data_IF_015870123444
#
_entry.id   IF_015870123444
#
_cell.length_a   1.000
_cell.length_b   1.000
_cell.length_c   1.000
_cell.angle_alpha   90.00
_cell.angle_beta   90.00
_cell.angle_gamma   90.00
#
_symmetry.space_group_name_H-M   'P 1'
#
loop_
_entity.id
_entity.type
_entity.pdbx_description
1 polymer ?
#
# COMPACT_ATOMS: atom_id res chain seq x y z
N UNK A 1 50.55 17.63 -31.96
CA UNK A 1 49.58 17.76 -32.96
C UNK A 1 48.23 18.16 -32.37
N UNK A 2 47.69 19.01 -33.03
CA UNK A 2 46.70 20.38 -32.22
C UNK A 2 45.25 19.81 -33.32
N UNK A 3 44.69 19.41 -32.62
CA UNK A 3 43.17 19.38 -33.40
C UNK A 3 42.14 19.65 -32.62
N UNK A 4 40.91 20.55 -32.58
CA UNK A 4 40.56 20.65 -34.01
C UNK A 4 39.27 22.36 -33.17
N UNK A 5 38.98 22.70 -33.90
CA UNK A 5 38.04 24.15 -34.32
C UNK A 5 36.69 23.91 -33.29
N UNK A 6 36.77 24.85 -32.81
CA UNK A 6 35.67 25.75 -32.12
C UNK A 6 34.74 26.40 -32.72
N UNK A 7 33.58 26.00 -33.68
CA UNK A 7 32.19 26.16 -34.31
C UNK A 7 31.35 27.57 -33.66
N UNK A 8 31.13 28.52 -34.34
CA UNK A 8 30.38 29.38 -33.85
C UNK A 8 28.91 28.71 -34.37
N UNK A 9 27.95 29.45 -33.24
CA UNK A 9 26.31 28.95 -33.33
C UNK A 9 25.79 29.11 -32.22
N UNK A 10 25.23 30.65 -32.59
CA UNK A 10 24.44 31.54 -31.66
C UNK A 10 22.84 30.18 -32.11
N UNK A 11 22.23 30.49 -31.18
CA UNK A 11 20.62 30.08 -31.13
C UNK A 11 19.75 30.98 -29.86
N UNK A 12 19.33 31.72 -30.12
CA UNK A 12 18.19 32.92 -29.83
C UNK A 12 17.29 31.76 -29.08
N UNK A 13 17.11 32.55 -27.81
CA UNK A 13 16.10 32.41 -26.81
C UNK A 13 14.76 32.60 -27.42
N UNK A 14 13.72 31.11 -27.02
CA UNK A 14 12.29 31.63 -27.01
C UNK A 14 11.95 32.17 -25.77
N UNK A 15 10.97 33.58 -25.68
CA UNK A 15 10.34 33.53 -24.72
C UNK A 15 8.88 32.70 -24.34
N UNK A 16 8.42 32.30 -23.68
CA UNK A 16 6.95 31.75 -23.73
C UNK A 16 6.88 31.30 -21.59
N UNK A 17 5.68 32.28 -21.34
CA UNK A 17 5.31 31.87 -20.32
C UNK A 17 4.42 30.31 -19.60
N UNK A 18 4.98 29.89 -18.88
CA UNK A 18 3.98 28.69 -18.66
C UNK A 18 3.81 28.35 -17.31
N UNK A 19 2.56 28.97 -16.83
CA UNK A 19 2.43 28.28 -15.29
C UNK A 19 2.18 26.73 -15.38
N UNK A 20 3.22 26.38 -14.84
CA UNK A 20 2.83 25.23 -13.78
C UNK A 20 2.27 25.20 -12.80
N UNK A 21 1.59 24.12 -13.32
CA UNK A 21 0.36 23.66 -11.59
C UNK A 21 1.05 23.00 -10.20
N UNK A 22 0.56 23.82 -9.36
CA UNK A 22 0.97 23.43 -8.36
C UNK A 22 0.23 21.68 -8.05
N UNK A 23 1.56 20.65 -8.37
CA UNK A 23 1.47 19.37 -8.18
C UNK A 23 0.13 18.74 -6.40
N UNK A 24 -0.45 18.07 -6.65
CA UNK A 24 -0.24 17.61 -5.44
C UNK A 24 0.87 16.75 -5.08
N UNK A 25 1.18 17.60 -4.06
CA UNK A 25 2.49 16.94 -2.91
C UNK A 25 1.72 15.09 -2.61
N UNK A 26 1.71 14.39 -3.35
CA UNK A 26 0.38 13.11 -3.62
C UNK A 26 1.79 11.98 -2.87
N UNK A 27 2.21 12.49 -1.64
CA UNK A 27 2.31 10.71 -0.80
C UNK A 27 2.96 9.96 -1.46
N UNK A 28 4.51 9.56 -1.34
CA UNK A 28 5.19 8.25 -1.65
C UNK A 28 4.80 7.11 -0.90
N UNK A 29 3.55 7.09 -0.98
CA UNK A 29 2.59 5.68 -0.40
C UNK A 29 3.16 4.79 -1.17
N UNK A 30 3.56 3.61 -1.70
CA UNK A 30 3.82 2.58 -2.27
C UNK A 30 2.22 2.20 -2.56
N UNK A 31 2.14 1.95 -3.85
CA UNK A 31 0.59 1.52 -4.44
C UNK A 31 0.34 0.27 -3.99
N UNK A 32 -0.33 0.46 -3.11
CA UNK A 32 -0.64 -0.49 -2.34
C UNK A 32 -1.21 -1.51 -3.49
N UNK A 33 -1.13 -2.60 -3.87
CA UNK A 33 -1.36 -3.44 -5.28
C UNK A 33 -2.80 -3.36 -5.02
N UNK A 34 -3.36 -3.37 -6.54
CA UNK A 34 -4.85 -3.51 -6.42
C UNK A 34 -5.58 -4.63 -5.39
N UNK A 35 -5.11 -5.52 -5.20
CA UNK A 35 -5.40 -6.50 -4.14
C UNK A 35 -5.61 -6.03 -3.07
N UNK A 36 -5.70 -4.39 -2.50
CA UNK A 36 -6.36 -3.88 -1.13
C UNK A 36 -7.49 -3.16 -1.70
N UNK A 37 -7.72 -2.47 -2.77
CA UNK A 37 -8.38 -1.50 -3.02
C UNK A 37 -9.41 -1.77 -4.05
N UNK A 38 -10.64 -2.24 -3.46
CA UNK A 38 -12.00 -2.76 -3.93
C UNK A 38 -13.23 -1.51 -4.29
N UNK A 39 -13.36 -1.77 -5.65
CA UNK A 39 -14.99 -1.05 -5.65
C UNK A 39 -15.60 -1.51 -4.75
N UNK A 40 -16.23 -0.21 -4.25
CA UNK A 40 -17.58 -0.80 -3.20
C UNK A 40 -18.46 -0.19 -4.54
N UNK A 41 -19.66 -0.74 -4.83
CA UNK A 41 -20.90 -0.29 -5.50
C UNK A 41 -21.15 1.47 -4.63
N UNK A 42 -20.73 2.53 -6.04
CA UNK A 42 -21.20 4.05 -5.88
C UNK A 42 -20.32 4.84 -5.23
N UNK A 43 -19.19 3.95 -4.24
CA UNK A 43 -17.78 5.11 -3.56
C UNK A 43 -16.49 4.63 -3.53
N UNK A 44 -15.92 5.55 -3.10
CA UNK A 44 -14.30 5.46 -2.32
C UNK A 44 -13.94 4.42 -2.50
N UNK A 45 -12.83 4.26 -3.09
CA UNK A 45 -12.07 2.83 -2.69
C UNK A 45 -12.11 2.11 -1.42
N UNK A 46 -12.91 1.40 -0.65
CA UNK A 46 -12.66 0.96 0.35
C UNK A 46 -11.12 0.72 0.94
N UNK A 47 -10.64 1.41 1.66
CA UNK A 47 -9.16 1.23 2.42
C UNK A 47 -9.28 0.05 3.48
N UNK A 48 -9.36 -1.90 3.35
CA UNK A 48 -9.43 -1.99 4.53
C UNK A 48 -8.24 -1.91 5.37
N UNK A 49 -7.14 -1.90 5.16
CA UNK A 49 -6.71 -1.14 6.42
C UNK A 49 -6.53 -0.52 7.17
N UNK A 50 -7.99 0.66 6.93
CA UNK A 50 -8.23 1.70 7.81
C UNK A 50 -9.51 0.66 8.71
N UNK A 51 -10.32 -0.05 7.81
CA UNK A 51 -11.16 -0.77 9.19
C UNK A 51 -10.75 -2.11 10.05
N UNK A 52 -9.41 -2.28 10.30
CA UNK A 52 -9.02 -3.22 10.64
C UNK A 52 -8.77 -2.84 12.05
N UNK A 53 -8.95 -1.10 12.34
CA UNK A 53 -8.02 -0.43 13.66
C UNK A 53 -7.71 -1.29 14.57
N UNK A 54 -8.08 -1.58 15.50
CA UNK A 54 -7.21 -2.00 16.74
C UNK A 54 -7.09 -3.43 16.60
N UNK A 55 -7.08 -4.24 15.85
CA UNK A 55 -7.10 -5.14 15.71
C UNK A 55 -6.04 -6.03 14.67
N UNK A 56 -5.16 -5.17 14.33
CA UNK A 56 -3.62 -4.53 13.41
C UNK A 56 -2.67 -5.75 14.08
N UNK A 57 -2.51 -5.77 15.57
CA UNK A 57 -1.63 -7.01 16.20
C UNK A 57 -1.73 -8.48 15.68
N UNK A 58 -3.52 -8.95 15.96
CA UNK A 58 -3.58 -9.77 15.53
C UNK A 58 -4.25 -10.29 14.42
N UNK A 59 -4.07 -9.35 13.45
CA UNK A 59 -3.97 -9.28 11.89
C UNK A 59 -2.91 -9.56 11.48
N UNK A 60 -1.46 -8.86 11.83
CA UNK A 60 -0.22 -9.50 11.58
C UNK A 60 0.33 -10.87 11.93
N UNK A 61 -0.41 -11.18 13.41
CA UNK A 61 0.08 -12.57 13.77
C UNK A 61 -0.55 -13.89 12.84
N UNK A 62 -1.88 -13.38 12.61
CA UNK A 62 -2.14 -14.13 12.05
C UNK A 62 -2.36 -14.35 10.24
N UNK A 63 -1.91 -13.16 9.69
CA UNK A 63 -1.98 -13.53 8.36
C UNK A 63 0.04 -13.65 7.89
N UNK A 64 0.29 -13.00 8.90
CA UNK A 64 2.23 -13.29 8.57
C UNK A 64 2.57 -14.92 9.35
N UNK A 65 1.66 -15.20 9.74
CA UNK A 65 1.64 -16.71 10.33
C UNK A 65 2.83 -16.27 11.54
N UNK A 66 3.07 -15.60 12.08
CA UNK A 66 4.04 -14.56 12.92
C UNK A 66 3.88 -15.43 15.01
N UNK A 67 4.03 -16.78 14.62
CA UNK A 67 3.32 -17.41 15.95
C UNK A 67 3.70 -16.87 17.45
N UNK A 68 5.11 -15.84 17.52
CA UNK A 68 5.49 -15.00 18.39
C UNK A 68 5.05 -13.87 18.69
N UNK A 69 4.70 -13.07 17.70
CA UNK A 69 4.50 -11.76 17.17
C UNK A 69 5.54 -10.78 17.44
N UNK A 70 6.43 -11.09 16.82
CA UNK A 70 8.25 -10.58 17.13
C UNK A 70 8.73 -9.81 16.00
N UNK A 71 7.49 -10.22 14.43
CA UNK A 71 7.68 -9.63 13.20
C UNK A 71 6.27 -8.20 13.75
N UNK A 72 5.97 -8.74 13.63
CA UNK A 72 4.43 -7.65 14.22
C UNK A 72 4.79 -6.91 15.01
N UNK A 73 4.99 -6.61 16.42
CA UNK A 73 5.89 -6.07 17.40
C UNK A 73 6.85 -4.80 16.48
N UNK A 74 7.72 -5.17 15.83
CA UNK A 74 8.79 -4.65 14.56
C UNK A 74 7.99 -4.14 14.03
N UNK A 75 6.94 -4.34 13.45
CA UNK A 75 6.33 -3.39 12.37
C UNK A 75 5.51 -2.22 13.15
N UNK A 76 4.89 -2.74 14.37
CA UNK A 76 4.23 -2.16 15.01
C UNK A 76 4.82 -0.87 15.59
N UNK A 77 6.37 -0.91 16.05
CA UNK A 77 7.60 0.06 16.74
C UNK A 77 7.96 0.93 15.09
N UNK A 78 8.23 0.10 14.14
CA UNK A 78 8.86 1.13 12.95
C UNK A 78 7.53 2.16 12.75
N UNK A 79 6.56 1.56 12.49
CA UNK A 79 5.13 2.62 12.16
C UNK A 79 4.86 3.40 12.97
N UNK A 80 5.68 3.38 14.29
CA UNK A 80 5.36 4.20 15.51
C UNK A 80 3.28 4.62 16.28
N UNK A 81 2.86 3.35 16.12
CA UNK A 81 1.59 3.03 16.31
C UNK A 81 0.69 3.59 15.22
N UNK A 82 1.32 4.28 14.33
CA UNK A 82 0.49 4.14 13.02
C UNK A 82 -0.47 3.19 12.52
N UNK A 83 -2.10 2.98 12.72
CA UNK A 83 -2.70 1.80 12.77
C UNK A 83 -2.69 1.64 11.10
N UNK A 84 -2.91 2.62 10.56
CA UNK A 84 -3.16 2.62 8.98
C UNK A 84 -1.42 1.73 8.46
N UNK A 85 -0.31 2.80 8.94
CA UNK A 85 0.72 2.27 8.30
C UNK A 85 1.08 0.74 8.67
N UNK A 86 0.74 0.33 10.19
CA UNK A 86 0.86 -1.04 10.44
C UNK A 86 0.37 -1.97 9.26
N UNK A 87 -1.30 -1.91 9.42
CA UNK A 87 -1.87 -2.52 8.17
C UNK A 87 -1.49 -2.79 7.24
N UNK A 88 -0.66 -1.46 6.61
CA UNK A 88 -0.23 -1.18 5.30
C UNK A 88 0.85 -2.50 5.35
N UNK A 89 1.79 -1.79 5.83
CA UNK A 89 2.95 -2.68 6.04
C UNK A 89 2.96 -4.70 6.28
N UNK A 90 1.99 -5.02 7.12
CA UNK A 90 1.49 -6.35 7.56
C UNK A 90 1.32 -6.85 6.05
N UNK A 91 0.23 -6.33 5.26
CA UNK A 91 -0.08 -6.48 4.00
C UNK A 91 1.19 -6.86 3.12
N UNK A 92 2.10 -5.58 2.94
CA UNK A 92 3.04 -5.59 2.33
C UNK A 92 3.97 -6.78 2.20
N UNK A 93 4.19 -6.93 3.66
CA UNK A 93 5.07 -8.52 4.11
C UNK A 93 4.30 -9.63 3.41
N UNK A 94 3.22 -9.77 3.73
CA UNK A 94 2.03 -10.84 3.23
C UNK A 94 2.30 -10.70 1.58
N UNK A 95 2.13 -9.98 0.51
CA UNK A 95 2.32 -10.13 -0.61
C UNK A 95 3.95 -9.91 -1.10
N UNK A 96 4.74 -9.92 -0.06
CA UNK A 96 6.28 -10.05 -0.34
C UNK A 96 6.39 -11.66 -0.23
N UNK A 97 4.93 -12.51 0.00
CA UNK A 97 5.26 -13.73 0.44
C UNK A 97 5.78 -14.68 1.84
N UNK A 98 5.56 -13.47 2.78
CA UNK A 98 5.54 -13.55 4.37
C UNK A 98 4.55 -14.27 4.59
N UNK A 99 4.14 -15.31 5.73
CA UNK A 99 3.28 -15.92 5.82
C UNK A 99 2.50 -16.61 5.16
N UNK A 100 0.76 -16.50 5.59
CA UNK A 100 0.02 -17.31 5.29
C UNK A 100 -0.28 -17.54 3.36
N UNK A 101 -0.07 -18.94 2.98
CA UNK A 101 -0.25 -18.97 1.57
C UNK A 101 -1.74 -19.52 1.28
N UNK A 102 -2.71 -19.65 -0.06
CA UNK A 102 -1.98 -18.91 -1.10
C UNK A 102 -1.77 -16.78 -0.66
N UNK A 103 -1.23 -16.14 -1.55
CA UNK A 103 -2.03 -15.03 -1.01
C UNK A 103 -2.79 -14.23 -2.13
N UNK A 104 -4.34 -14.99 -1.57
CA UNK A 104 -5.26 -14.70 -2.24
C UNK A 104 -5.94 -13.76 -1.61
N UNK A 105 -7.49 -12.80 -1.90
CA UNK A 105 -8.29 -12.31 -0.94
C UNK A 105 -9.32 -13.85 -0.36
N UNK A 106 -8.82 -14.44 -0.61
CA UNK A 106 -9.60 -15.79 -0.06
C UNK A 106 -9.16 -16.03 1.21
N UNK A 107 -7.56 -15.59 1.55
CA UNK A 107 -7.08 -16.14 2.02
C UNK A 107 -6.63 -14.78 3.36
N UNK A 108 -7.09 -13.03 2.83
CA UNK A 108 -7.74 -12.72 3.55
C UNK A 108 -8.84 -12.61 4.18
N UNK A 109 -9.47 -13.05 3.42
CA UNK A 109 -11.21 -12.57 3.69
C UNK A 109 -10.70 -13.73 5.59
N UNK A 110 -10.16 -14.56 5.24
CA UNK A 110 -10.27 -16.05 5.95
C UNK A 110 -9.79 -15.33 7.38
N UNK A 111 -8.39 -15.07 7.23
CA UNK A 111 -8.15 -13.86 8.14
C UNK A 111 -9.22 -13.15 9.13
N UNK A 112 -9.38 -12.04 7.86
CA UNK A 112 -10.66 -11.18 8.60
C UNK A 112 -11.75 -11.64 9.64
N UNK A 113 -12.36 -13.02 9.00
CA UNK A 113 -13.53 -13.91 9.82
C UNK A 113 -12.64 -14.42 10.88
N UNK A 114 -10.95 -15.12 11.07
CA UNK A 114 -10.65 -15.95 12.20
C UNK A 114 -10.69 -14.10 13.12
N UNK A 115 -10.11 -13.13 12.83
CA UNK A 115 -9.54 -12.22 14.31
C UNK A 115 -11.38 -11.54 14.36
N UNK A 116 -12.40 -11.62 13.99
CA UNK A 116 -13.74 -11.40 14.19
C UNK A 116 -14.15 -10.29 13.50
N UNK A 117 -13.40 -10.12 12.13
CA UNK A 117 -13.74 -9.08 11.51
C UNK A 117 -15.11 -9.15 10.73
N UNK A 118 -15.72 -10.16 10.76
CA UNK A 118 -16.72 -11.32 9.76
C UNK A 118 -17.66 -9.87 9.17
N UNK A 119 -17.82 -8.74 9.23
CA UNK A 119 -18.74 -7.60 8.78
C UNK A 119 -18.00 -7.37 7.31
N UNK A 120 -16.51 -7.28 7.87
CA UNK A 120 -15.53 -7.06 6.65
C UNK A 120 -15.18 -7.91 5.55
N UNK A 121 -15.44 -8.94 5.99
CA UNK A 121 -14.60 -10.12 5.36
C UNK A 121 -16.21 -10.61 4.69
N UNK A 122 -17.09 -10.63 4.39
CA UNK A 122 -18.67 -10.53 3.98
C UNK A 122 -18.63 -9.71 2.88
N UNK A 123 -18.41 -8.24 3.12
CA UNK A 123 -18.40 -7.23 2.33
C UNK A 123 -17.61 -7.54 0.65
N UNK A 124 -16.37 -7.75 1.36
CA UNK A 124 -15.01 -8.07 0.55
C UNK A 124 -15.71 -9.59 0.08
N UNK A 125 -16.16 -10.57 0.03
CA UNK A 125 -16.44 -11.52 -0.49
C UNK A 125 -17.70 -11.37 -1.11
N UNK A 126 -18.68 -10.53 -0.79
CA UNK A 126 -19.82 -10.18 -2.19
C UNK A 126 -19.33 -8.96 -2.73
N UNK A 127 -18.12 -8.66 -2.72
CA UNK A 127 -17.82 -7.90 -3.89
C UNK A 127 -16.34 -8.94 -5.14
N UNK A 128 -16.64 -9.93 -4.64
CA UNK A 128 -15.44 -10.85 -5.32
C UNK A 128 -16.50 -11.67 -6.42
N UNK A 129 -17.76 -11.57 -6.12
CA UNK A 129 -18.98 -12.56 -6.61
C UNK A 129 -19.47 -11.60 -7.89
#
# INVERSE_FOLDING_TARGET
MAETELLDGGSTKPPVTGSTPSGPLGSDTPKLPLLLRFPVDGEEHVNIMKRIRSKYRQFGIMLLEDDTGEETDIIITRCRDDIEAINTEIAMKWLQGIGRSPCTWDTLVTVLEDIGLKGLASKIRSNLQ
#
